data_IF_128515456990
#
_entry.id   IF_128515456990
#
_cell.length_a   1.000
_cell.length_b   1.000
_cell.length_c   1.000
_cell.angle_alpha   90.00
_cell.angle_beta   90.00
_cell.angle_gamma   90.00
#
_symmetry.space_group_name_H-M   'P 1'
#
loop_
_entity.id
_entity.type
_entity.pdbx_description
1 polymer ?
#
# COMPACT_ATOMS: atom_id res chain seq x y z
N UNK A 1 7.01 15.98 13.83
CA UNK A 1 5.28 15.93 13.22
C UNK A 1 4.82 14.23 12.86
N UNK A 2 4.06 13.94 13.76
CA UNK A 2 3.83 12.34 13.52
C UNK A 2 2.97 12.36 11.58
N UNK A 3 4.37 11.87 11.25
CA UNK A 3 3.53 10.65 9.82
C UNK A 3 2.59 10.62 9.96
N UNK A 4 1.23 10.66 9.46
CA UNK A 4 0.05 10.31 9.20
C UNK A 4 0.14 8.68 8.41
N UNK A 5 -0.16 8.08 9.27
CA UNK A 5 0.57 6.33 8.92
C UNK A 5 -0.24 6.08 7.78
N UNK A 6 -1.53 6.42 7.38
CA UNK A 6 -2.34 6.40 6.07
C UNK A 6 -2.19 7.02 4.90
N UNK A 7 -0.71 7.88 4.85
CA UNK A 7 -0.36 8.32 3.87
C UNK A 7 1.08 8.56 3.75
N UNK A 8 1.54 7.87 2.24
CA UNK A 8 3.30 7.74 1.99
C UNK A 8 3.38 8.89 0.77
N UNK A 9 4.71 9.48 1.04
CA UNK A 9 5.52 10.35 0.09
C UNK A 9 6.25 9.76 -0.25
N UNK A 10 6.21 9.99 -2.18
CA UNK A 10 7.06 9.35 -3.33
C UNK A 10 7.70 10.65 -3.75
N UNK A 11 8.88 11.04 -3.73
CA UNK A 11 9.46 12.08 -4.66
C UNK A 11 9.48 11.79 -5.91
N UNK A 12 9.11 13.08 -6.56
CA UNK A 12 9.15 12.81 -7.82
C UNK A 12 10.44 13.12 -8.65
N UNK A 13 11.03 13.04 -9.84
CA UNK A 13 12.21 13.70 -10.96
C UNK A 13 11.94 15.08 -11.24
N UNK A 14 10.36 15.79 -11.18
CA UNK A 14 10.53 17.43 -10.63
C UNK A 14 10.90 17.68 -9.88
N UNK A 15 11.34 17.33 -8.47
CA UNK A 15 11.44 17.85 -6.83
C UNK A 15 10.14 17.95 -6.26
N UNK A 16 8.88 17.54 -7.02
CA UNK A 16 7.93 17.40 -6.39
C UNK A 16 7.58 16.31 -5.47
N UNK A 17 6.72 16.18 -4.58
CA UNK A 17 6.43 14.92 -3.74
C UNK A 17 4.45 15.03 -4.07
N UNK A 18 4.19 13.72 -4.39
CA UNK A 18 3.02 12.65 -4.19
C UNK A 18 2.76 12.30 -2.89
N UNK A 19 1.92 12.39 -2.72
CA UNK A 19 0.88 11.62 -1.62
C UNK A 19 0.00 10.81 -2.24
N UNK A 20 0.40 9.35 -1.10
CA UNK A 20 -0.58 8.27 -1.76
C UNK A 20 -0.98 7.65 -0.61
N UNK A 21 -2.58 7.68 -0.93
CA UNK A 21 -3.19 7.08 0.41
C UNK A 21 -2.92 5.39 0.41
N UNK A 22 -2.90 4.93 1.63
CA UNK A 22 -2.07 3.59 2.42
C UNK A 22 -3.30 2.65 2.29
N UNK A 23 -4.32 3.54 2.45
CA UNK A 23 -5.81 2.48 2.33
C UNK A 23 -6.54 2.04 0.99
N UNK A 24 -6.47 2.76 -0.10
CA UNK A 24 -6.82 2.63 -1.79
C UNK A 24 -6.29 3.13 -2.76
N UNK A 25 -4.43 3.14 -2.01
CA UNK A 25 -3.37 3.00 -3.11
C UNK A 25 -3.64 4.67 -4.21
N UNK A 26 -4.57 4.85 -3.93
CA UNK A 26 -4.34 6.17 -5.18
C UNK A 26 -3.99 7.34 -4.73
N UNK A 27 -3.35 8.56 -5.52
CA UNK A 27 -2.67 9.75 -5.45
C UNK A 27 -3.47 10.26 -5.04
N UNK A 28 -3.39 11.02 -3.64
CA UNK A 28 -4.25 11.94 -2.80
C UNK A 28 -3.35 14.05 -3.77
N UNK A 29 -2.76 13.84 -4.14
CA UNK A 29 -2.12 15.53 -3.87
C UNK A 29 -0.55 15.26 -4.40
N UNK A 30 -0.24 15.86 -5.08
CA UNK A 30 1.30 16.57 -5.64
C UNK A 30 1.66 18.26 -5.20
N UNK A 31 2.85 18.05 -4.19
CA UNK A 31 3.00 19.39 -4.06
C UNK A 31 4.74 19.14 -4.08
N UNK A 32 5.10 20.64 -4.17
CA UNK A 32 6.68 20.95 -3.75
C UNK A 32 7.21 20.60 -2.67
N UNK A 33 6.80 21.34 -1.51
CA UNK A 33 7.48 20.60 -0.21
C UNK A 33 6.14 19.76 0.43
N UNK A 34 6.98 18.67 1.38
CA UNK A 34 5.74 17.47 1.60
C UNK A 34 4.79 18.43 3.23
N UNK A 35 5.22 19.08 3.41
CA UNK A 35 4.07 19.56 4.57
C UNK A 35 2.90 20.34 3.69
N UNK A 36 3.13 21.03 2.51
CA UNK A 36 2.10 21.50 1.76
C UNK A 36 0.90 20.12 1.14
N UNK A 37 1.54 19.40 1.44
CA UNK A 37 0.33 17.77 1.35
C UNK A 37 -0.52 17.56 2.49
N UNK A 38 -0.13 18.20 3.64
CA UNK A 38 -1.14 17.66 4.53
C UNK A 38 -2.73 18.21 4.46
N UNK A 39 -2.98 19.36 3.78
CA UNK A 39 -4.56 19.54 3.23
C UNK A 39 -5.01 19.11 2.18
N UNK A 40 -4.55 18.53 1.57
CA UNK A 40 -4.73 17.19 0.89
C UNK A 40 -5.55 15.80 1.13
N UNK A 41 -4.73 15.68 2.21
CA UNK A 41 -4.62 14.62 2.95
C UNK A 41 -5.64 14.64 4.10
N UNK A 42 -5.61 16.05 4.56
CA UNK A 42 -6.71 15.81 5.45
C UNK A 42 -8.15 15.26 4.77
N UNK A 43 -8.29 16.27 3.88
CA UNK A 43 -10.22 16.52 2.79
C UNK A 43 -9.72 14.57 2.13
N UNK A 44 -8.98 14.13 2.05
CA UNK A 44 -9.20 13.15 1.58
C UNK A 44 -9.78 11.59 2.29
N UNK A 45 -11.04 11.25 1.35
CA UNK A 45 -11.82 10.13 2.19
C UNK A 45 -11.81 9.46 0.64
N UNK A 46 -11.64 8.21 1.27
CA UNK A 46 -11.17 6.79 0.47
C UNK A 46 -12.80 6.55 -0.38
N UNK A 47 -12.88 6.38 -1.50
CA UNK A 47 -14.37 5.84 -1.93
C UNK A 47 -14.44 4.13 -1.76
N UNK A 48 -15.87 3.46 -1.22
CA UNK A 48 -15.92 2.34 -0.72
C UNK A 48 -15.28 1.59 -2.00
N UNK A 49 -15.85 2.40 -2.91
CA UNK A 49 -15.35 1.15 -4.18
C UNK A 49 -13.23 1.01 -4.34
N UNK A 50 -12.77 1.75 -3.84
CA UNK A 50 -11.49 1.69 -3.78
C UNK A 50 -10.91 1.61 -2.75
N UNK A 51 -11.71 0.83 -2.04
CA UNK A 51 -11.36 0.36 -0.39
C UNK A 51 -10.63 -0.64 -1.01
N UNK A 52 -9.33 -1.30 -1.74
CA UNK A 52 -8.78 -3.27 -1.57
C UNK A 52 -9.65 -3.76 -0.28
N UNK A 53 -10.67 -4.13 -0.60
CA UNK A 53 -10.85 -5.46 0.32
C UNK A 53 -9.47 -6.37 0.07
N UNK A 54 -8.27 -6.37 1.53
CA UNK A 54 -7.84 -7.15 1.40
C UNK A 54 -8.26 -8.93 1.94
N UNK A 55 -9.46 -8.95 1.24
CA UNK A 55 -9.76 -10.41 1.36
C UNK A 55 -9.45 -11.30 0.53
N UNK A 56 -8.39 -11.75 0.36
CA UNK A 56 -7.99 -12.56 -0.39
C UNK A 56 -6.36 -12.77 -0.85
N UNK A 57 -5.73 -12.16 0.26
CA UNK A 57 -4.12 -12.55 -0.01
C UNK A 57 -4.14 -14.55 0.69
N UNK A 58 -4.37 -14.84 -0.36
CA UNK A 58 -3.64 -16.73 -0.56
C UNK A 58 -2.46 -16.85 -0.12
N UNK A 59 -1.75 -16.36 0.92
CA UNK A 59 -0.25 -17.12 0.77
C UNK A 59 -0.83 -18.08 0.21
N UNK A 60 0.86 -17.98 -0.56
CA UNK A 60 1.43 -19.45 -1.49
C UNK A 60 1.13 -20.62 -0.62
N UNK A 61 0.31 -21.49 -0.66
CA UNK A 61 -0.28 -22.50 0.37
C UNK A 61 1.23 -23.42 0.28
N UNK A 62 1.93 -23.19 1.35
CA UNK A 62 3.49 -24.00 1.62
C UNK A 62 3.62 -25.31 1.02
N UNK A 63 4.70 -25.32 0.26
CA UNK A 63 4.79 -26.24 -0.75
C UNK A 63 5.09 -27.70 0.48
N UNK A 64 3.59 -28.40 0.06
CA UNK A 64 3.89 -29.47 0.89
C UNK A 64 5.30 -30.30 0.48
N UNK A 65 6.66 -30.95 0.77
CA UNK A 65 7.09 -31.65 -0.10
C UNK A 65 6.85 -32.80 0.14
N UNK A 66 6.88 -33.03 -1.20
CA UNK A 66 6.10 -34.71 -1.53
C UNK A 66 6.95 -35.89 -0.66
N UNK A 67 6.33 -36.71 0.44
CA UNK A 67 6.22 -37.87 1.11
C UNK A 67 6.74 -38.93 -0.16
N UNK A 68 8.54 -39.15 -0.74
CA UNK A 68 8.39 -40.05 -1.06
C UNK A 68 8.34 -41.46 -0.20
N UNK A 69 7.73 -42.18 -1.15
CA UNK A 69 7.01 -43.40 0.02
C UNK A 69 8.13 -44.71 0.22
N UNK A 70 7.75 -45.43 1.25
CA UNK A 70 8.31 -46.52 1.45
C UNK A 70 9.30 -47.41 0.73
N UNK A 71 10.51 -47.82 1.43
CA UNK A 71 11.38 -48.80 0.38
C UNK A 71 11.28 -49.94 1.46
N UNK A 72 10.52 -51.12 0.63
CA UNK A 72 10.81 -52.20 1.37
C UNK A 72 11.83 -53.22 0.67
N UNK A 73 12.71 -53.34 1.20
CA UNK A 73 13.56 -54.12 0.59
C UNK A 73 14.20 -54.73 1.98
#
# INVERSE_FOLDING_TARGET
MPSNRQFAHRPLRSGMHESICLRCFRTVGVAGPVDSLSAQEAEHICSTEDLIALHGRIEPQKATSPQKGEESA
#
